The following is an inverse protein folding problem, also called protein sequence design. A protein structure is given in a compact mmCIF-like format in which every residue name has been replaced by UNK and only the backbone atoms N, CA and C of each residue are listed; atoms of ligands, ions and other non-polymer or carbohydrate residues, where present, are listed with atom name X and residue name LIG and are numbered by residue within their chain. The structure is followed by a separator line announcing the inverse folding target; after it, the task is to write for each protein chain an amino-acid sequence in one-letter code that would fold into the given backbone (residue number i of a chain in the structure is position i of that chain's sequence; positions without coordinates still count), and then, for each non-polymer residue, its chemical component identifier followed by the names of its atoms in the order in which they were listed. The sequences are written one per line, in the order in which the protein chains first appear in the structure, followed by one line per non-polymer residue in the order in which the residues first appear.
data_IF_802644586177
#
_entry.id   IF_802644586177
#
_cell.length_a   1.000
_cell.length_b   1.000
_cell.length_c   1.000
_cell.angle_alpha   90.00
_cell.angle_beta   90.00
_cell.angle_gamma   90.00
#
_symmetry.space_group_name_H-M   'P 1'
#
loop_
_entity.id
_entity.type
_entity.pdbx_description
1 polymer ?
#
# COMPACT_ATOMS: atom_id res chain seq x y z
N UNK A 1 54.43 -21.06 41.82
CA UNK A 1 54.28 -21.97 43.16
C UNK A 1 52.97 -21.63 43.22
N UNK A 2 52.12 -23.16 43.88
CA UNK A 2 51.06 -23.32 44.13
C UNK A 2 50.18 -23.17 43.11
N UNK A 3 49.50 -23.86 42.74
CA UNK A 3 48.63 -25.30 42.95
C UNK A 3 46.99 -25.31 43.85
N UNK A 4 46.41 -25.84 43.22
CA UNK A 4 45.31 -26.42 43.73
C UNK A 4 44.02 -25.90 43.52
N UNK A 5 42.81 -26.45 43.05
CA UNK A 5 42.07 -27.59 43.44
C UNK A 5 41.32 -28.19 42.69
N UNK A 6 40.93 -29.19 42.31
CA UNK A 6 39.90 -29.74 41.51
C UNK A 6 38.48 -29.61 42.48
N UNK A 7 37.46 -29.44 42.80
CA UNK A 7 36.06 -29.98 42.75
C UNK A 7 35.22 -30.59 42.06
N UNK A 8 34.98 -31.65 41.87
CA UNK A 8 33.97 -32.41 40.75
C UNK A 8 33.07 -32.05 41.90
N UNK A 9 32.00 -31.63 41.41
CA UNK A 9 30.59 -32.06 41.66
C UNK A 9 29.71 -32.77 40.97
N UNK A 10 29.43 -33.85 41.22
CA UNK A 10 28.25 -34.57 40.50
C UNK A 10 26.75 -33.81 40.97
N UNK A 11 25.91 -33.42 39.90
CA UNK A 11 24.48 -33.31 40.07
C UNK A 11 23.70 -33.73 39.32
N UNK A 12 23.12 -34.72 40.07
CA UNK A 12 22.35 -35.92 39.48
C UNK A 12 21.32 -35.73 38.72
N UNK A 13 20.75 -36.19 37.51
CA UNK A 13 19.80 -35.83 36.73
C UNK A 13 18.10 -36.27 37.16
N UNK A 14 17.56 -35.12 38.10
CA UNK A 14 16.12 -36.04 37.90
C UNK A 14 15.28 -35.27 36.61
N UNK A 15 14.71 -36.28 35.53
CA UNK A 15 14.01 -36.71 34.85
C UNK A 15 12.43 -36.41 35.17
N UNK A 16 12.16 -35.20 34.86
CA UNK A 16 10.75 -34.65 35.01
C UNK A 16 10.16 -34.16 33.96
N UNK A 17 9.17 -35.30 33.10
CA UNK A 17 8.44 -35.09 32.61
C UNK A 17 7.80 -34.11 31.74
N UNK A 18 8.26 -33.06 31.06
CA UNK A 18 6.82 -31.98 30.71
C UNK A 18 6.23 -32.88 29.48
N UNK A 19 4.73 -33.02 30.08
CA UNK A 19 3.89 -33.22 29.32
C UNK A 19 3.23 -32.08 27.98
N UNK A 20 3.83 -31.87 26.97
CA UNK A 20 3.61 -30.98 25.94
C UNK A 20 2.61 -31.18 25.63
N UNK A 21 1.83 -29.83 26.09
CA UNK A 21 0.03 -29.83 25.85
C UNK A 21 0.10 -29.44 24.25
N UNK A 22 0.04 -30.12 22.95
CA UNK A 22 -0.30 -29.63 21.97
C UNK A 22 -1.25 -28.57 22.20
N UNK A 23 -1.19 -27.07 22.33
CA UNK A 23 -1.75 -25.89 21.43
C UNK A 23 -2.51 -25.95 20.42
N UNK A 24 -4.14 -26.53 20.16
CA UNK A 24 -4.32 -26.30 18.81
C UNK A 24 -3.91 -24.98 17.95
N UNK A 25 -3.27 -25.17 16.73
CA UNK A 25 -3.00 -23.93 16.06
C UNK A 25 -4.28 -23.85 15.47
N UNK A 26 -4.68 -23.04 16.06
CA UNK A 26 -5.55 -22.00 15.71
C UNK A 26 -5.20 -21.23 13.71
N UNK A 27 -5.31 -22.17 12.47
CA UNK A 27 -4.83 -21.55 11.54
C UNK A 27 -5.00 -20.53 11.27
N UNK A 28 -4.51 -19.37 11.33
CA UNK A 28 -4.85 -18.26 11.19
C UNK A 28 -5.30 -17.86 9.92
N UNK A 29 -6.15 -18.19 9.38
CA UNK A 29 -6.44 -17.44 7.66
C UNK A 29 -6.07 -16.54 7.31
N UNK A 30 -4.91 -16.72 6.84
CA UNK A 30 -4.14 -15.67 6.11
C UNK A 30 -4.85 -14.56 5.07
N UNK A 31 -5.45 -13.86 6.06
CA UNK A 31 -6.16 -12.72 4.81
C UNK A 31 -5.16 -12.13 3.62
N UNK A 32 -5.67 -13.24 2.72
CA UNK A 32 -4.58 -12.67 1.23
C UNK A 32 -4.93 -11.19 0.88
N UNK A 33 -3.86 -10.59 1.43
CA UNK A 33 -4.25 -9.39 0.65
C UNK A 33 -4.37 -8.73 -0.39
N UNK A 34 -5.37 -8.02 -0.86
CA UNK A 34 -6.19 -8.01 -1.83
C UNK A 34 -5.06 -7.31 -2.99
N UNK A 35 -5.17 -8.16 -3.98
CA UNK A 35 -4.39 -7.64 -5.54
C UNK A 35 -4.93 -6.49 -5.58
N UNK A 36 -3.46 -5.56 -5.69
CA UNK A 36 -3.36 -4.16 -6.51
C UNK A 36 -3.81 -4.16 -7.89
N UNK A 37 -4.89 -3.39 -8.48
CA UNK A 37 -5.05 -3.29 -9.61
C UNK A 37 -5.46 -2.05 -10.26
N UNK A 38 -4.97 -1.24 -9.19
CA UNK A 38 -5.35 0.26 -9.38
C UNK A 38 -4.73 1.27 -8.39
N UNK A 39 -3.95 2.52 -8.69
CA UNK A 39 -3.34 3.36 -7.42
C UNK A 39 -4.75 4.39 -7.97
N UNK A 40 -5.29 5.12 -6.66
CA UNK A 40 -5.91 6.20 -6.21
C UNK A 40 -4.56 7.19 -5.98
N UNK A 41 -4.81 8.29 -6.98
CA UNK A 41 -4.28 9.66 -6.25
C UNK A 41 -4.78 10.53 -5.82
N UNK A 42 -4.94 11.43 -4.86
CA UNK A 42 -5.22 12.26 -4.58
C UNK A 42 -4.43 13.56 -4.35
N UNK A 43 -4.89 14.73 -5.51
CA UNK A 43 -3.61 16.19 -5.60
C UNK A 43 -4.33 16.88 -4.37
N UNK A 44 -3.25 17.59 -4.06
CA UNK A 44 -4.25 18.89 -2.82
C UNK A 44 -2.92 19.46 -3.39
N UNK A 45 -3.39 21.10 -3.82
CA UNK A 45 -2.88 22.40 -3.91
C UNK A 45 -1.62 22.45 -2.70
N UNK A 46 -0.70 22.51 -2.78
CA UNK A 46 -0.23 22.87 -1.16
C UNK A 46 0.07 24.50 -0.60
N UNK A 47 0.28 24.47 0.74
CA UNK A 47 -0.09 25.62 1.50
C UNK A 47 0.97 26.18 0.84
N UNK A 48 0.34 27.77 1.42
CA UNK A 48 0.93 28.84 0.46
C UNK A 48 1.25 29.05 -1.56
N UNK A 49 0.73 28.04 -2.00
CA UNK A 49 0.96 28.25 -3.24
C UNK A 49 -0.27 28.65 -3.66
N UNK A 50 -0.02 30.12 -4.65
CA UNK A 50 -1.14 30.89 -4.87
C UNK A 50 -1.67 30.01 -6.43
N UNK A 51 -2.82 30.66 -6.83
CA UNK A 51 -3.39 30.29 -8.18
C UNK A 51 -2.85 30.23 -9.20
N UNK A 52 -1.93 31.51 -9.29
CA UNK A 52 -1.42 31.88 -10.50
C UNK A 52 -0.38 30.95 -10.74
N UNK A 53 0.51 30.85 -9.74
CA UNK A 53 1.31 29.73 -9.69
C UNK A 53 1.13 28.72 -10.53
N UNK A 54 -0.15 28.08 -9.85
CA UNK A 54 -0.93 26.67 -10.41
C UNK A 54 -1.02 26.91 -12.35
N UNK A 55 -1.90 28.01 -12.49
CA UNK A 55 -2.32 28.37 -13.55
C UNK A 55 -1.14 28.29 -14.50
N UNK A 56 -0.13 29.38 -14.31
CA UNK A 56 1.10 29.38 -15.31
C UNK A 56 1.66 27.76 -15.44
N UNK A 57 1.41 26.99 -14.59
CA UNK A 57 1.85 25.47 -15.15
C UNK A 57 0.89 24.88 -15.91
N UNK A 58 -0.72 24.81 -15.90
CA UNK A 58 -1.56 24.67 -16.24
C UNK A 58 -1.81 23.92 -17.46
N UNK A 59 -1.37 24.76 -18.59
CA UNK A 59 -1.55 24.42 -20.35
C UNK A 59 -0.29 22.93 -20.46
N UNK A 60 0.53 22.99 -19.42
CA UNK A 60 1.48 21.48 -19.75
C UNK A 60 1.00 20.67 -18.91
N UNK A 61 0.69 21.02 -17.81
CA UNK A 61 -0.21 19.73 -17.04
C UNK A 61 -1.33 19.36 -17.73
N UNK A 62 -1.86 19.70 -18.20
CA UNK A 62 -3.21 19.25 -18.62
C UNK A 62 -2.51 18.43 -20.14
N UNK A 63 -1.79 18.94 -20.80
CA UNK A 63 -1.21 18.41 -21.95
C UNK A 63 -0.74 16.99 -21.94
N UNK A 64 -0.08 16.92 -20.90
CA UNK A 64 0.80 15.60 -20.16
C UNK A 64 -0.31 14.78 -19.35
N UNK A 65 -1.15 15.00 -18.52
CA UNK A 65 -2.62 14.31 -17.89
C UNK A 65 -3.22 13.71 -19.43
N UNK A 66 -3.69 14.46 -20.59
CA UNK A 66 -4.17 14.17 -21.38
C UNK A 66 -3.22 13.09 -22.14
N UNK A 67 -2.30 13.07 -22.59
CA UNK A 67 -1.68 11.34 -22.75
C UNK A 67 -1.41 10.66 -22.09
N UNK A 68 -1.37 10.74 -20.62
CA UNK A 68 -1.46 9.74 -20.07
C UNK A 68 -2.58 8.80 -19.93
N UNK A 69 -4.00 9.83 -20.11
CA UNK A 69 -4.83 9.30 -19.78
C UNK A 69 -5.63 8.18 -21.72
N UNK A 70 -5.10 9.09 -22.49
CA UNK A 70 -5.07 8.59 -24.03
C UNK A 70 -4.17 7.10 -24.11
N UNK A 71 -3.13 7.17 -23.50
CA UNK A 71 -1.65 5.40 -23.20
C UNK A 71 -2.85 5.07 -21.94
N UNK A 72 -4.10 4.82 -21.65
CA UNK A 72 -4.16 3.87 -20.59
C UNK A 72 -3.80 3.93 -19.41
N UNK A 73 -2.95 4.73 -19.20
CA UNK A 73 -1.98 5.19 -17.56
C UNK A 73 -3.24 5.91 -16.67
N UNK A 74 -3.87 6.65 -17.11
CA UNK A 74 -4.71 7.37 -16.03
C UNK A 74 -6.42 6.57 -16.81
N UNK A 75 -6.93 5.57 -15.65
CA UNK A 75 -8.36 5.38 -15.86
C UNK A 75 -9.20 6.39 -15.96
N UNK A 76 -9.53 6.72 -14.99
CA UNK A 76 -10.32 8.19 -14.28
C UNK A 76 -10.13 9.27 -13.79
N UNK A 77 -10.68 10.49 -13.69
CA UNK A 77 -10.18 11.45 -13.09
C UNK A 77 -11.20 12.57 -13.04
N UNK A 78 -11.22 12.81 -11.85
CA UNK A 78 -12.59 13.93 -11.13
C UNK A 78 -11.36 15.22 -10.39
N UNK A 79 -11.96 16.41 -10.73
CA UNK A 79 -12.06 17.50 -9.90
C UNK A 79 -12.61 17.18 -8.55
N UNK A 80 -11.63 17.55 -7.34
CA UNK A 80 -12.30 17.45 -5.93
C UNK A 80 -13.42 18.76 -6.14
N UNK A 81 -14.68 18.37 -5.35
CA UNK A 81 -15.76 19.06 -5.05
C UNK A 81 -15.46 20.50 -4.08
N UNK A 82 -14.04 20.21 -3.26
CA UNK A 82 -13.59 21.04 -2.53
C UNK A 82 -12.65 22.68 -3.43
N UNK A 83 -12.60 22.28 -4.84
CA UNK A 83 -11.86 22.70 -5.65
C UNK A 83 -10.61 23.07 -5.42
N UNK A 84 -9.58 21.91 -4.50
CA UNK A 84 -8.47 22.30 -3.67
C UNK A 84 -7.50 21.34 -4.90
N UNK A 85 -7.88 20.43 -5.40
CA UNK A 85 -7.35 19.57 -6.58
C UNK A 85 -7.83 18.87 -7.16
N UNK A 86 -7.41 17.59 -7.24
CA UNK A 86 -7.59 16.72 -8.42
C UNK A 86 -7.43 14.70 -7.86
N UNK A 87 -8.66 14.58 -8.59
CA UNK A 87 -8.13 12.60 -7.97
C UNK A 87 -8.18 11.79 -9.44
N UNK A 88 -7.12 10.71 -9.20
CA UNK A 88 -7.37 10.00 -10.24
C UNK A 88 -7.26 8.38 -10.01
N UNK A 89 -7.58 7.99 -11.00
CA UNK A 89 -7.30 6.40 -10.49
C UNK A 89 -6.18 5.89 -11.90
N UNK A 90 -5.37 5.17 -11.28
CA UNK A 90 -4.15 5.23 -12.38
C UNK A 90 -4.53 3.47 -12.19
N UNK A 91 -4.09 3.02 -13.29
CA UNK A 91 -3.96 1.84 -14.11
C UNK A 91 -1.98 1.37 -14.00
N UNK A 92 -2.26 1.27 -12.36
CA UNK A 92 -0.89 0.41 -12.03
C UNK A 92 -1.15 -0.42 -11.03
N UNK A 93 -0.04 -1.28 -10.75
CA UNK A 93 0.08 -2.83 -9.97
C UNK A 93 0.43 -2.39 -8.78
N UNK A 94 1.33 -1.15 -8.78
CA UNK A 94 2.05 -0.78 -7.42
C UNK A 94 1.85 0.80 -7.27
N UNK A 95 2.43 1.15 -5.88
CA UNK A 95 2.26 3.17 -5.46
C UNK A 95 3.71 3.46 -6.21
N UNK A 96 4.56 2.28 -6.24
CA UNK A 96 5.86 3.13 -6.85
C UNK A 96 5.74 3.76 -8.31
N UNK A 97 5.63 2.62 -9.05
CA UNK A 97 4.84 2.82 -10.60
C UNK A 97 4.05 4.34 -10.46
N UNK A 98 2.98 4.47 -9.80
CA UNK A 98 1.98 5.56 -9.59
C UNK A 98 2.66 6.19 -9.66
N UNK A 99 3.65 6.40 -8.31
CA UNK A 99 4.36 7.93 -7.79
C UNK A 99 5.43 8.38 -9.09
N UNK A 100 5.97 7.30 -9.88
CA UNK A 100 6.75 7.56 -10.96
C UNK A 100 6.18 8.36 -12.09
N UNK A 101 5.23 8.01 -12.54
CA UNK A 101 4.21 8.64 -13.08
C UNK A 101 3.65 9.71 -12.99
N UNK A 102 2.86 9.94 -11.62
CA UNK A 102 2.59 11.51 -11.28
C UNK A 102 4.00 12.75 -11.00
N UNK A 103 5.25 11.90 -10.61
CA UNK A 103 6.50 13.08 -10.38
C UNK A 103 6.85 13.60 -11.60
N UNK A 104 6.20 12.90 -12.81
CA UNK A 104 6.78 13.39 -13.61
C UNK A 104 5.60 14.54 -14.64
N UNK A 105 4.85 14.81 -13.82
CA UNK A 105 3.84 15.83 -14.42
C UNK A 105 4.59 16.85 -14.10
N UNK A 106 4.41 18.43 -14.80
CA UNK A 106 5.09 19.71 -14.43
C UNK A 106 4.33 20.05 -13.35
N UNK A 107 3.22 20.32 -12.43
CA UNK A 107 2.66 20.67 -11.35
C UNK A 107 3.36 19.82 -9.87
N UNK A 108 4.02 18.63 -10.28
CA UNK A 108 5.14 18.20 -9.30
C UNK A 108 6.06 18.34 -9.51
N UNK A 109 6.84 18.28 -10.75
CA UNK A 109 8.35 18.70 -10.70
C UNK A 109 8.57 20.40 -10.34
N UNK A 110 7.25 20.66 -9.98
CA UNK A 110 7.55 22.16 -9.75
C UNK A 110 7.41 22.56 -8.31
N UNK A 111 6.55 21.29 -7.67
CA UNK A 111 6.59 21.00 -6.27
C UNK A 111 5.58 21.64 -5.51
N UNK A 112 4.28 22.05 -6.50
CA UNK A 112 3.09 22.65 -6.02
C UNK A 112 2.29 22.08 -5.43
N UNK A 113 2.01 20.43 -5.54
CA UNK A 113 1.17 19.80 -5.14
C UNK A 113 1.26 18.98 -4.08
N UNK A 114 0.87 18.67 -3.08
CA UNK A 114 0.90 17.27 -2.40
C UNK A 114 0.11 15.80 -2.64
N UNK A 115 0.73 14.75 -2.64
CA UNK A 115 0.07 13.58 -3.55
C UNK A 115 -0.01 12.70 -2.51
N UNK A 116 -1.39 12.02 -2.07
CA UNK A 116 -1.38 10.79 -1.75
C UNK A 116 -1.76 9.66 -2.36
N UNK A 117 -1.62 8.39 -2.28
CA UNK A 117 -1.11 7.28 -3.14
C UNK A 117 -1.68 6.03 -2.15
N UNK A 118 -2.86 5.77 -2.56
CA UNK A 118 -3.70 4.65 -2.05
C UNK A 118 -4.22 3.29 -3.49
N UNK A 119 -3.95 2.14 -2.84
CA UNK A 119 -3.21 0.77 -3.12
C UNK A 119 -4.77 0.46 -3.41
N UNK A 120 -5.32 -0.09 -4.53
CA UNK A 120 -6.82 -0.16 -4.76
C UNK A 120 -6.86 -1.63 -5.40
N UNK A 121 -8.18 -2.59 -5.27
CA UNK A 121 -7.96 -3.70 -5.89
C UNK A 121 -9.52 -3.82 -5.28
N UNK A 122 -10.21 -5.25 -5.85
CA UNK A 122 -10.96 -5.74 -6.00
C UNK A 122 -11.86 -5.78 -4.23
N UNK A 123 -13.56 -5.66 -4.68
CA UNK A 123 -13.85 -5.62 -3.72
C UNK A 123 -13.76 -7.11 -2.64
N UNK A 124 -12.99 -6.77 -1.59
CA UNK A 124 -12.84 -8.37 -1.03
C UNK A 124 -14.04 -9.16 -0.22
N UNK A 125 -14.83 -8.50 0.18
CA UNK A 125 -16.13 -9.26 0.89
C UNK A 125 -17.14 -10.08 -0.80
N UNK A 126 -17.08 -9.10 -1.66
CA UNK A 126 -17.75 -9.75 -2.85
C UNK A 126 -17.21 -11.48 -3.16
N UNK A 127 -15.58 -11.69 -2.65
CA UNK A 127 -15.33 -13.18 -2.87
C UNK A 127 -16.04 -13.71 -1.95
N UNK A 128 -16.28 -14.13 -0.58
CA UNK A 128 -17.48 -14.80 -0.01
C UNK A 128 -18.89 -14.76 -0.82
N UNK A 129 -19.38 -14.32 -1.86
CA UNK A 129 -20.55 -13.71 -2.28
C UNK A 129 -20.44 -14.98 -3.44
N UNK A 130 -18.96 -15.06 -4.27
CA UNK A 130 -18.33 -16.17 -4.92
C UNK A 130 -18.18 -17.75 -4.05
N UNK A 131 -18.36 -17.74 -3.27
CA UNK A 131 -17.60 -19.05 -2.31
C UNK A 131 -19.18 -19.99 -2.19
N UNK A 132 -20.01 -20.16 -2.77
CA UNK A 132 -21.59 -20.76 -2.31
C UNK A 132 -21.16 -22.18 -1.54
N UNK A 133 -21.61 -21.94 -0.29
CA UNK A 133 -21.33 -23.61 0.07
C UNK A 133 -22.27 -24.46 -0.77
N UNK A 134 -20.50 -25.30 -1.43
CA UNK A 134 -21.36 -26.28 -1.75
C UNK A 134 -22.91 -27.46 -1.41
N UNK A 135 -23.50 -27.29 -1.66
CA UNK A 135 -24.84 -28.06 -1.72
C UNK A 135 -24.21 -29.42 -0.99
N UNK A 136 -24.71 -29.53 -0.06
CA UNK A 136 -24.65 -30.86 1.04
C UNK A 136 -25.66 -31.63 0.49
N UNK A 137 -25.65 -32.90 0.44
CA UNK A 137 -27.15 -33.46 0.20
C UNK A 137 -27.39 -33.98 1.44
#
# INVERSE_FOLDING_TARGET
MKAIRNVVLAFTLTLTGATSMAQPSVAQAQATSPTTTGVMVILTVKAGVTREQVMAVMPAEIRQTVQLYLNGKIREWYSRGDGRGVVFLLASSDVPEARAIMEDLPLAKQNLMDHEYIAVGPLVPLRLLMTSPAHQP
#
